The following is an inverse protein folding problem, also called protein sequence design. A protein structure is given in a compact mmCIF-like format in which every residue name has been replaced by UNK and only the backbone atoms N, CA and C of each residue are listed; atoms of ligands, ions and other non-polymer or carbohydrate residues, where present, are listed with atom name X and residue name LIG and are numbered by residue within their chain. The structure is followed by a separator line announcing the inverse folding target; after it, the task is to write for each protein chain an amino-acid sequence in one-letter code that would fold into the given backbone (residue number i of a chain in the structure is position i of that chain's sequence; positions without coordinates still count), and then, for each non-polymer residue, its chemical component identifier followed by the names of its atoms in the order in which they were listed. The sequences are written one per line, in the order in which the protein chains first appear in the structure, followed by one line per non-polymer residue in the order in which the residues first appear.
data_IF_652351826198
#
_entry.id   IF_652351826198
#
_cell.length_a   1.000
_cell.length_b   1.000
_cell.length_c   1.000
_cell.angle_alpha   90.00
_cell.angle_beta   90.00
_cell.angle_gamma   90.00
#
_symmetry.space_group_name_H-M   'P 1'
#
loop_
_entity.id
_entity.type
_entity.pdbx_description
1 polymer ?
#
# COMPACT_ATOMS: atom_id res chain seq x y z
N UNK A 1 16.48 -10.56 0.57
CA UNK A 1 15.56 -10.66 0.50
C UNK A 1 15.70 -10.37 2.08
N UNK A 2 14.31 -9.74 2.36
CA UNK A 2 13.99 -9.61 4.19
C UNK A 2 13.11 -10.74 4.67
N UNK A 3 13.81 -11.94 5.09
CA UNK A 3 12.68 -12.90 5.80
C UNK A 3 12.30 -12.85 7.21
N UNK A 4 11.18 -13.02 7.23
CA UNK A 4 10.57 -13.02 8.55
C UNK A 4 10.48 -12.07 9.57
N UNK A 5 10.03 -10.41 8.67
CA UNK A 5 9.78 -9.19 9.35
C UNK A 5 8.37 -9.47 10.39
N UNK A 6 8.84 -9.36 11.28
CA UNK A 6 7.23 -8.88 11.90
C UNK A 6 6.49 -7.21 12.26
N UNK A 7 8.09 -6.33 11.63
CA UNK A 7 7.61 -5.19 12.18
C UNK A 7 7.97 -4.47 10.69
N UNK A 8 7.01 -3.06 10.25
CA UNK A 8 6.84 -2.74 9.64
C UNK A 8 7.11 -0.88 10.45
N UNK A 9 8.28 -0.25 9.97
CA UNK A 9 8.69 1.19 10.28
C UNK A 9 8.03 2.06 9.16
N UNK A 10 6.84 2.49 9.03
CA UNK A 10 6.58 3.55 7.85
C UNK A 10 6.87 4.98 9.03
N UNK A 11 6.99 6.71 8.05
CA UNK A 11 7.38 7.83 8.31
C UNK A 11 6.06 8.44 8.21
N UNK A 12 5.35 8.89 8.94
CA UNK A 12 4.22 10.14 8.67
C UNK A 12 5.31 11.47 8.06
N UNK A 13 4.75 11.68 7.00
CA UNK A 13 5.72 13.06 5.93
C UNK A 13 5.23 14.14 6.54
N UNK A 14 5.90 15.07 6.50
CA UNK A 14 6.22 16.74 7.54
C UNK A 14 5.16 17.16 7.17
N UNK A 15 4.84 17.93 5.63
CA UNK A 15 4.04 18.42 5.20
C UNK A 15 2.22 17.37 6.09
N UNK A 16 2.42 16.44 6.15
CA UNK A 16 0.36 15.99 6.54
C UNK A 16 0.06 17.09 7.62
N UNK A 17 -1.21 17.59 7.08
CA UNK A 17 -1.67 18.74 8.10
C UNK A 17 -2.04 17.60 9.45
N UNK A 18 -2.42 18.41 10.39
CA UNK A 18 -2.64 18.04 11.89
C UNK A 18 -4.19 18.03 11.92
N UNK A 19 -4.08 16.59 12.58
CA UNK A 19 -5.44 16.03 12.31
C UNK A 19 -5.84 14.44 12.74
N UNK A 20 -7.19 13.74 12.84
CA UNK A 20 -7.26 12.64 13.15
C UNK A 20 -7.75 11.90 11.94
N UNK A 21 -6.27 10.78 11.26
CA UNK A 21 -6.04 9.92 10.60
C UNK A 21 -6.44 8.42 10.54
N UNK A 22 -6.95 7.35 9.72
CA UNK A 22 -6.48 5.97 9.74
C UNK A 22 -5.37 5.96 9.23
N UNK A 23 -4.40 4.91 9.57
CA UNK A 23 -3.29 4.48 9.05
C UNK A 23 -3.73 2.89 8.09
N UNK A 24 -4.05 3.11 7.10
CA UNK A 24 -4.17 1.24 6.73
C UNK A 24 -3.10 0.51 6.24
N UNK A 25 -2.76 -0.69 7.42
CA UNK A 25 -1.32 -1.04 6.92
C UNK A 25 -1.84 -2.21 5.91
N UNK A 26 -0.97 -2.80 4.89
CA UNK A 26 -1.36 -4.08 3.97
C UNK A 26 -0.36 -4.51 3.22
N UNK A 27 -0.20 -5.74 2.97
CA UNK A 27 0.95 -6.46 2.50
C UNK A 27 -0.15 -7.59 1.95
N UNK A 28 0.25 -7.98 0.47
CA UNK A 28 -0.19 -8.41 -0.35
C UNK A 28 0.69 -10.01 -0.98
N UNK A 29 0.41 -10.95 -0.69
CA UNK A 29 0.94 -12.44 -0.83
C UNK A 29 0.71 -12.74 -1.97
N UNK A 30 1.76 -12.53 -2.82
CA UNK A 30 1.59 -12.74 -4.45
C UNK A 30 1.79 -14.44 -4.95
N UNK A 31 1.92 -15.47 -3.91
CA UNK A 31 2.52 -16.44 -4.18
C UNK A 31 1.44 -17.72 -4.58
N UNK A 32 0.25 -16.92 -5.33
CA UNK A 32 -0.96 -17.91 -6.02
C UNK A 32 -1.73 -16.81 -6.73
N UNK A 33 -0.79 -15.55 -7.23
CA UNK A 33 -1.39 -14.25 -7.88
C UNK A 33 -1.53 -14.70 -9.01
N UNK A 34 -0.84 -15.63 -9.76
CA UNK A 34 -0.95 -16.40 -10.78
C UNK A 34 -2.57 -16.33 -11.55
N UNK A 35 -3.25 -16.74 -10.83
CA UNK A 35 -4.84 -16.81 -11.04
C UNK A 35 -5.54 -15.34 -10.73
N UNK A 36 -6.17 -14.67 -11.46
CA UNK A 36 -7.30 -13.65 -10.85
C UNK A 36 -8.22 -13.62 -9.97
N UNK A 37 -7.85 -12.84 -8.85
CA UNK A 37 -8.16 -12.89 -7.62
C UNK A 37 -7.34 -14.04 -6.74
N UNK A 38 -6.18 -14.11 -7.11
CA UNK A 38 -5.55 -15.47 -6.00
C UNK A 38 -4.27 -14.61 -5.25
N UNK A 39 -4.50 -13.14 -5.65
CA UNK A 39 -3.65 -12.37 -4.51
C UNK A 39 -3.87 -12.40 -3.28
N UNK A 40 -3.54 -12.03 -2.25
CA UNK A 40 -4.15 -12.29 -0.91
C UNK A 40 -3.61 -10.84 0.20
N UNK A 41 -4.39 -10.43 0.49
CA UNK A 41 -4.35 -9.08 1.27
C UNK A 41 -4.71 -9.60 2.49
N UNK A 42 -3.82 -8.87 3.50
CA UNK A 42 -3.43 -9.16 4.65
C UNK A 42 -3.36 -7.32 5.34
N UNK A 43 -4.53 -6.80 5.51
CA UNK A 43 -4.63 -5.39 6.28
C UNK A 43 -5.17 -4.87 7.51
N UNK A 44 -4.88 -3.97 7.91
CA UNK A 44 -5.32 -3.37 9.52
C UNK A 44 -5.48 -1.96 9.19
N UNK A 45 -6.29 -1.36 10.21
CA UNK A 45 -6.15 0.24 10.39
C UNK A 45 -6.24 0.29 11.80
N UNK A 46 -4.99 1.34 11.76
CA UNK A 46 -4.97 2.10 13.00
C UNK A 46 -5.46 3.43 13.19
N UNK A 47 -6.38 3.98 14.63
CA UNK A 47 -6.64 5.28 14.68
C UNK A 47 -6.05 5.99 14.84
N UNK A 48 -5.25 7.29 14.67
CA UNK A 48 -4.23 7.83 15.26
C UNK A 48 -4.36 9.44 14.90
N UNK A 49 -3.86 9.96 15.71
CA UNK A 49 -3.77 11.69 16.11
C UNK A 49 -2.40 11.91 15.50
N UNK A 50 -2.49 13.02 14.17
CA UNK A 50 -1.31 13.89 14.07
C UNK A 50 -0.77 14.85 14.42
N UNK A 51 0.13 15.74 14.94
CA UNK A 51 -0.27 16.68 15.82
C UNK A 51 1.69 17.64 15.44
N UNK A 52 1.46 18.65 15.16
CA UNK A 52 2.80 19.29 14.91
C UNK A 52 2.74 18.93 13.04
N UNK A 53 1.71 19.04 12.06
CA UNK A 53 2.11 18.82 11.18
C UNK A 53 1.98 20.04 10.02
N UNK A 54 2.15 19.72 8.78
CA UNK A 54 2.40 21.47 7.97
C UNK A 54 0.96 21.08 7.26
N UNK A 55 0.72 21.82 5.85
CA UNK A 55 -0.26 22.60 5.36
C UNK A 55 0.06 22.12 3.75
N UNK A 56 0.48 20.34 4.01
CA UNK A 56 0.74 20.03 2.41
C UNK A 56 -1.10 19.21 1.94
N UNK A 57 -1.09 19.55 0.97
CA UNK A 57 -2.48 18.57 0.21
C UNK A 57 -2.22 17.39 -0.46
N UNK A 58 -2.62 15.80 0.42
CA UNK A 58 -2.51 14.87 0.18
C UNK A 58 -3.06 14.26 -1.15
N UNK A 59 -1.80 13.54 -2.04
CA UNK A 59 -2.19 13.40 -3.59
C UNK A 59 -1.85 12.65 -3.86
N UNK A 60 -1.88 11.73 -5.13
CA UNK A 60 -3.55 11.44 -5.43
C UNK A 60 -4.19 10.56 -5.02
N UNK A 61 -5.69 11.22 -4.06
CA UNK A 61 -6.67 10.37 -3.63
C UNK A 61 -7.27 9.19 -4.36
N UNK A 62 -7.50 8.33 -3.55
CA UNK A 62 -8.30 7.06 -4.14
C UNK A 62 -9.20 6.44 -3.00
N UNK A 63 -10.24 5.38 -3.55
CA UNK A 63 -10.93 4.68 -2.58
C UNK A 63 -10.95 3.58 -2.23
N UNK A 64 -11.21 2.62 -1.48
CA UNK A 64 -11.05 2.02 -0.97
C UNK A 64 -12.91 1.24 -0.52
N UNK A 65 -13.83 0.50 -1.33
CA UNK A 65 -13.13 -0.21 -2.43
C UNK A 65 -13.28 0.66 -3.71
N UNK A 66 -12.34 0.48 -4.72
CA UNK A 66 -12.02 1.48 -5.72
C UNK A 66 -10.66 1.08 -6.37
N UNK A 67 -9.34 1.68 -5.74
CA UNK A 67 -8.45 1.47 -5.96
C UNK A 67 -7.79 0.40 -6.89
N UNK A 68 -7.80 -0.44 -6.66
CA UNK A 68 -7.58 -1.73 -7.06
C UNK A 68 -8.92 -2.62 -8.02
N UNK A 69 -8.26 -3.49 -8.96
CA UNK A 69 -8.64 -4.15 -9.77
C UNK A 69 -7.61 -5.74 -9.91
N UNK A 70 -8.51 -6.58 -9.62
CA UNK A 70 -8.11 -7.80 -9.48
C UNK A 70 -7.13 -8.29 -10.70
N UNK A 71 -6.97 -7.56 -11.68
CA UNK A 71 -6.37 -7.41 -13.21
C UNK A 71 -5.44 -6.37 -13.13
N UNK A 72 -4.82 -5.98 -11.67
CA UNK A 72 -3.41 -5.07 -11.86
C UNK A 72 -2.09 -5.82 -11.99
N UNK A 73 -1.57 -4.79 -12.81
CA UNK A 73 -0.44 -6.24 -13.20
C UNK A 73 0.14 -6.70 -11.47
N UNK A 74 0.24 -5.92 -10.88
CA UNK A 74 0.62 -6.05 -8.95
C UNK A 74 -0.42 -6.94 -8.62
N UNK A 75 -0.94 -7.22 -8.77
CA UNK A 75 -2.38 -8.01 -8.19
C UNK A 75 -2.75 -9.53 -9.08
N UNK A 76 -2.58 -9.30 -10.56
CA UNK A 76 -2.37 -10.11 -11.63
C UNK A 76 -0.84 -10.72 -11.80
N UNK A 77 0.01 -11.34 -10.66
CA UNK A 77 1.57 -11.14 -11.27
C UNK A 77 1.73 -13.10 -10.93
N UNK A 78 3.00 -13.35 -12.15
CA UNK A 78 3.36 -14.80 -12.11
C UNK A 78 5.13 -14.48 -11.69
N UNK A 79 5.90 -15.26 -10.62
CA UNK A 79 7.29 -15.57 -10.31
C UNK A 79 7.82 -16.26 -12.00
N UNK A 80 7.39 -16.75 -12.86
CA UNK A 80 7.79 -17.31 -14.11
C UNK A 80 7.30 -16.27 -15.17
N UNK A 81 7.96 -16.54 -16.17
CA UNK A 81 9.62 -16.06 -15.87
C UNK A 81 9.92 -15.23 -15.08
N UNK A 82 11.10 -15.56 -14.21
CA UNK A 82 11.83 -14.59 -13.60
C UNK A 82 11.49 -13.01 -13.51
N UNK A 83 10.69 -12.03 -12.92
CA UNK A 83 10.51 -10.94 -13.30
C UNK A 83 11.68 -9.52 -12.80
N UNK A 84 12.14 -8.73 -13.69
CA UNK A 84 13.05 -8.14 -13.15
C UNK A 84 12.23 -6.51 -12.71
N UNK A 85 11.09 -6.02 -12.90
CA UNK A 85 10.57 -5.19 -12.31
C UNK A 85 8.79 -5.62 -11.70
N UNK A 86 8.89 -4.75 -10.68
CA UNK A 86 6.95 -5.25 -10.35
C UNK A 86 6.24 -3.50 -10.09
N UNK A 87 5.14 -3.64 -10.70
CA UNK A 87 4.62 -2.44 -10.90
C UNK A 87 2.78 -2.77 -9.47
N UNK A 88 3.45 -1.79 -8.73
CA UNK A 88 2.89 -1.81 -7.00
C UNK A 88 1.67 -1.39 -7.60
N UNK A 89 0.28 -2.08 -7.35
CA UNK A 89 -0.94 -1.31 -7.16
C UNK A 89 -1.31 -0.35 -6.57
N UNK A 90 -2.24 0.32 -6.76
CA UNK A 90 -2.65 1.86 -6.09
C UNK A 90 -1.99 2.66 -6.79
N UNK A 91 -2.14 4.10 -5.95
CA UNK A 91 -1.37 5.27 -6.47
C UNK A 91 0.04 5.53 -6.17
N UNK A 92 0.81 6.63 -7.12
CA UNK A 92 1.83 6.91 -6.13
C UNK A 92 2.06 6.73 -4.81
N UNK A 93 3.17 7.23 -4.35
CA UNK A 93 3.46 7.62 -2.88
C UNK A 93 3.60 8.98 -3.12
N UNK A 94 2.72 9.82 -2.06
CA UNK A 94 2.97 10.67 -2.00
C UNK A 94 3.72 11.23 -0.96
N UNK A 95 5.15 12.24 -0.97
CA UNK A 95 6.55 12.31 -0.37
C UNK A 95 6.68 12.99 0.97
N UNK A 96 4.91 13.72 0.88
CA UNK A 96 5.29 14.84 1.56
C UNK A 96 5.07 16.79 1.97
#
# INVERSE_FOLDING_TARGET
PQTDKKVVNVTIPKAVPSGKYLVRVESIALHQAQSVGGAQMYLSCAQVEVTGGGNGTPGPLVAFPGAYKATDPGLRWSYYPVPTSYTAPGPAVWEG
#
